data_IF_800818155214
#
_entry.id   IF_800818155214
#
_cell.length_a   1.000
_cell.length_b   1.000
_cell.length_c   1.000
_cell.angle_alpha   90.00
_cell.angle_beta   90.00
_cell.angle_gamma   90.00
#
_symmetry.space_group_name_H-M   'P 1'
#
loop_
_entity.id
_entity.type
_entity.pdbx_description
1 polymer ?
#
# COMPACT_ATOMS: atom_id res chain seq x y z
N UNK A 1 -3.63 -11.45 -20.12
CA UNK A 1 -4.91 -11.87 -18.92
C UNK A 1 -4.39 -11.26 -17.24
N UNK A 2 -4.71 -10.34 -17.18
CA UNK A 2 -4.25 -10.00 -15.69
C UNK A 2 -4.90 -10.84 -14.49
N UNK A 3 -4.20 -11.99 -14.16
CA UNK A 3 -4.38 -12.81 -13.11
C UNK A 3 -4.52 -12.16 -11.63
N UNK A 4 -5.53 -11.89 -11.39
CA UNK A 4 -6.38 -11.42 -10.23
C UNK A 4 -5.82 -12.25 -8.57
N UNK A 5 -5.39 -13.62 -8.87
CA UNK A 5 -5.03 -14.75 -7.70
C UNK A 5 -3.84 -15.38 -7.96
N UNK A 6 -2.90 -15.29 -6.99
CA UNK A 6 -1.82 -15.73 -6.98
C UNK A 6 -1.52 -16.52 -5.29
N UNK A 7 -0.68 -17.47 -5.36
CA UNK A 7 -0.39 -17.94 -3.98
C UNK A 7 1.13 -17.37 -3.10
N UNK A 8 1.27 -16.48 -2.45
CA UNK A 8 2.28 -16.06 -1.44
C UNK A 8 3.54 -17.19 -0.89
N UNK A 9 3.04 -18.23 -1.18
CA UNK A 9 3.66 -19.85 0.05
C UNK A 9 3.66 -20.61 -0.89
N UNK A 10 4.23 -21.78 -0.54
CA UNK A 10 3.99 -23.13 -1.25
C UNK A 10 3.01 -23.71 -0.95
N UNK A 11 1.76 -23.04 -1.03
CA UNK A 11 0.91 -23.71 -0.60
C UNK A 11 -0.29 -23.58 -1.96
N UNK A 12 -0.56 -25.06 -1.90
CA UNK A 12 -1.23 -25.13 -3.43
C UNK A 12 -3.12 -24.27 -3.56
N UNK A 13 -3.13 -23.36 -3.24
CA UNK A 13 -4.28 -22.42 -2.42
C UNK A 13 -4.29 -21.01 -3.04
N UNK A 14 -4.95 -20.75 -4.12
CA UNK A 14 -4.20 -19.12 -4.93
C UNK A 14 -5.25 -18.49 -3.64
N UNK A 15 -4.65 -18.19 -2.56
CA UNK A 15 -5.42 -17.24 -1.18
C UNK A 15 -5.05 -15.84 -1.08
N UNK A 16 -4.23 -15.43 -1.98
CA UNK A 16 -4.54 -13.93 -2.25
C UNK A 16 -4.42 -13.24 -3.63
N UNK A 17 -4.30 -12.07 -3.62
CA UNK A 17 -4.12 -11.14 -4.78
C UNK A 17 -3.19 -9.73 -4.51
N UNK A 18 -2.87 -9.05 -5.65
CA UNK A 18 -2.01 -7.76 -5.20
C UNK A 18 -3.19 -6.59 -5.21
N UNK A 19 -4.28 -6.88 -5.20
CA UNK A 19 -5.75 -6.29 -4.73
C UNK A 19 -5.57 -6.18 -3.27
N UNK A 20 -5.74 -7.39 -2.39
CA UNK A 20 -5.78 -7.80 -1.43
C UNK A 20 -4.26 -7.11 -0.61
N UNK A 21 -3.69 -7.50 -0.87
CA UNK A 21 -1.96 -6.71 -0.49
C UNK A 21 -1.78 -5.28 -0.58
N UNK A 22 -2.17 -4.83 -1.56
CA UNK A 22 -1.59 -3.13 -1.48
C UNK A 22 -3.12 -2.37 -1.00
N UNK A 23 -4.62 -2.78 -1.39
CA UNK A 23 -5.72 -1.70 -0.75
C UNK A 23 -6.69 -2.61 0.30
N UNK A 24 -6.05 -3.78 0.68
CA UNK A 24 -7.25 -4.62 2.07
C UNK A 24 -6.27 -4.74 2.53
N UNK A 25 -4.77 -4.29 2.94
CA UNK A 25 -3.88 -4.39 3.45
C UNK A 25 -3.62 -6.42 4.54
N UNK A 26 -3.29 -7.18 3.71
CA UNK A 26 -2.80 -8.61 4.25
C UNK A 26 -2.18 -8.27 5.58
N UNK A 27 -3.18 -9.20 6.61
CA UNK A 27 -2.16 -9.31 7.93
C UNK A 27 -2.20 -10.47 7.81
N UNK A 28 -0.50 -10.71 7.85
CA UNK A 28 -0.05 -12.39 8.24
C UNK A 28 0.17 -12.31 10.10
N UNK A 29 -0.92 -13.36 10.50
CA UNK A 29 -0.54 -13.38 11.80
C UNK A 29 -0.37 -12.33 12.95
N UNK A 30 0.88 -11.79 12.83
CA UNK A 30 1.48 -10.75 14.00
C UNK A 30 2.53 -9.37 13.20
N UNK A 31 2.14 -9.22 11.74
CA UNK A 31 2.71 -8.25 10.90
C UNK A 31 1.98 -7.44 10.05
N UNK A 32 1.82 -6.09 10.29
CA UNK A 32 1.27 -5.37 8.82
C UNK A 32 2.05 -5.14 8.18
N UNK A 33 2.41 -6.19 7.02
CA UNK A 33 2.75 -5.99 5.92
C UNK A 33 2.61 -4.94 5.06
N UNK A 34 1.13 -4.90 4.81
CA UNK A 34 0.36 -4.08 3.61
C UNK A 34 -0.21 -2.68 4.79
N UNK A 35 -0.93 -2.08 4.02
CA UNK A 35 -2.02 -0.98 4.53
C UNK A 35 -1.18 0.48 4.25
N UNK A 36 -1.26 0.55 2.80
CA UNK A 36 -1.41 1.84 2.23
C UNK A 36 -1.85 3.02 1.89
N UNK A 37 -3.28 2.42 1.76
CA UNK A 37 -4.66 3.10 1.83
C UNK A 37 -5.26 3.57 2.77
N UNK A 38 -5.00 5.09 2.50
CA UNK A 38 -5.80 5.77 3.32
C UNK A 38 -7.76 5.71 3.84
N UNK A 39 -8.22 5.34 2.89
CA UNK A 39 -9.71 5.14 2.97
C UNK A 39 -9.72 3.39 3.99
N UNK A 40 -8.83 2.73 3.24
CA UNK A 40 -8.97 1.73 4.20
C UNK A 40 -8.57 1.77 5.73
N UNK A 41 -7.42 2.63 5.77
CA UNK A 41 -6.81 2.92 7.19
C UNK A 41 -7.59 3.92 8.16
N UNK A 42 -8.38 4.92 7.24
CA UNK A 42 -9.62 5.46 8.05
C UNK A 42 -10.82 4.50 8.57
N UNK A 43 -10.73 3.96 7.96
CA UNK A 43 -12.40 2.29 8.47
C UNK A 43 -11.52 1.56 9.61
N UNK A 44 -10.47 1.32 9.49
CA UNK A 44 -9.96 0.15 10.68
C UNK A 44 -9.47 1.15 12.15
N UNK A 45 -9.23 2.46 11.60
CA UNK A 45 -9.01 3.13 13.08
C UNK A 45 -10.92 3.95 13.78
N UNK A 46 -11.73 3.80 12.56
CA UNK A 46 -13.03 3.97 13.10
C UNK A 46 -13.86 3.09 13.81
N UNK A 47 -13.24 1.73 13.28
CA UNK A 47 -13.51 0.66 13.73
C UNK A 47 -12.96 0.38 15.23
N UNK A 48 -11.56 1.26 15.64
CA UNK A 48 -10.85 0.75 16.75
C UNK A 48 -10.08 -0.23 16.72
N UNK A 49 -9.60 -1.08 15.38
CA UNK A 49 -9.16 -2.38 14.80
C UNK A 49 -7.47 -1.63 15.02
N UNK A 50 -7.39 -0.24 14.38
CA UNK A 50 -5.83 0.30 14.67
C UNK A 50 -5.97 1.80 15.84
N UNK A 51 -4.62 2.09 16.32
CA UNK A 51 -4.64 3.05 16.69
C UNK A 51 -3.27 3.98 16.00
N UNK A 52 -3.28 5.30 15.51
CA UNK A 52 -2.84 6.20 15.45
C UNK A 52 -1.44 6.71 16.43
N UNK A 53 -0.54 6.76 15.70
CA UNK A 53 0.81 6.70 16.74
C UNK A 53 1.44 8.06 16.48
N UNK A 54 0.55 8.83 15.10
CA UNK A 54 1.76 9.80 14.69
C UNK A 54 2.25 9.73 13.39
N UNK A 55 2.65 10.86 13.26
CA UNK A 55 3.36 11.33 11.51
C UNK A 55 4.39 11.89 11.60
N UNK A 56 5.55 11.27 10.39
CA UNK A 56 6.72 12.52 10.43
C UNK A 56 6.00 13.89 9.62
N UNK A 57 7.39 14.23 9.94
CA UNK A 57 7.03 16.00 9.67
C UNK A 57 7.57 16.36 8.15
N UNK A 58 7.90 15.31 7.92
CA UNK A 58 8.00 15.18 6.05
C UNK A 58 7.09 14.82 5.58
N UNK A 59 5.98 15.90 5.10
CA UNK A 59 4.78 15.53 4.59
C UNK A 59 4.98 15.75 3.30
N UNK A 60 4.48 15.20 1.97
CA UNK A 60 4.70 15.67 0.69
C UNK A 60 3.62 16.49 -0.14
N UNK A 61 3.30 18.30 -0.41
CA UNK A 61 2.82 18.46 -1.15
C UNK A 61 2.30 19.77 0.02
N UNK A 62 1.16 21.03 -0.40
CA UNK A 62 0.54 21.81 0.44
C UNK A 62 -1.01 22.02 -0.35
N UNK A 63 -1.51 21.22 0.20
CA UNK A 63 -1.86 20.66 1.38
C UNK A 63 -1.32 19.31 1.27
N UNK A 64 -1.06 18.60 2.19
CA UNK A 64 0.07 17.44 2.33
C UNK A 64 -0.94 16.23 1.67
N UNK A 65 -0.14 15.68 0.28
CA UNK A 65 -0.75 14.34 -0.58
C UNK A 65 -0.25 13.12 -0.07
N UNK A 66 0.74 13.20 0.11
CA UNK A 66 1.42 11.43 1.14
C UNK A 66 1.92 11.97 2.53
N UNK A 67 1.89 10.78 3.10
CA UNK A 67 2.19 11.25 4.75
C UNK A 67 2.73 9.75 5.18
N UNK A 68 3.75 10.14 6.00
CA UNK A 68 4.16 8.97 6.53
C UNK A 68 3.50 8.44 8.12
N UNK A 69 2.98 7.29 7.71
CA UNK A 69 2.50 7.60 9.60
C UNK A 69 2.61 6.54 10.43
N UNK A 70 3.16 6.40 11.57
CA UNK A 70 3.38 5.28 12.41
C UNK A 70 1.84 5.21 13.19
N UNK A 71 1.59 4.12 13.19
CA UNK A 71 0.16 2.79 14.25
C UNK A 71 0.30 1.76 14.49
N UNK A 72 -0.41 1.48 15.49
CA UNK A 72 -0.47 0.07 15.84
C UNK A 72 -1.59 -0.51 16.39
N UNK A 73 -1.84 -2.05 15.71
CA UNK A 73 -2.49 -2.84 15.57
C UNK A 73 -3.76 -2.96 17.28
N UNK A 74 -4.46 -3.45 16.68
CA UNK A 74 -5.86 -4.13 18.22
C UNK A 74 -4.65 -5.27 18.71
N UNK A 75 -3.95 -5.96 18.07
CA UNK A 75 -3.34 -7.28 18.63
C UNK A 75 -2.10 -6.57 18.85
N UNK A 76 -1.80 -5.29 19.05
CA UNK A 76 -0.30 -5.00 19.76
C UNK A 76 0.77 -4.87 18.89
N UNK A 77 0.75 -5.02 17.41
CA UNK A 77 1.76 -4.69 16.28
C UNK A 77 1.87 -3.54 16.08
N UNK A 78 3.23 -2.95 15.90
CA UNK A 78 3.25 -1.33 16.16
C UNK A 78 4.28 -1.53 14.24
N UNK A 79 3.52 -0.98 13.42
CA UNK A 79 4.21 -0.35 12.40
C UNK A 79 4.64 0.87 12.44
N UNK A 80 6.08 1.33 12.68
CA UNK A 80 6.59 2.56 12.63
C UNK A 80 6.86 3.53 11.43
N UNK A 81 6.88 3.02 10.20
CA UNK A 81 6.42 3.47 8.98
C UNK A 81 5.31 3.29 8.24
N UNK A 82 4.54 4.03 7.47
CA UNK A 82 3.58 3.48 6.66
C UNK A 82 3.26 4.68 5.52
N UNK A 83 3.96 4.82 4.28
CA UNK A 83 3.41 5.81 3.60
C UNK A 83 2.46 5.71 3.09
N UNK A 84 1.48 6.75 3.10
CA UNK A 84 -0.12 6.82 1.94
C UNK A 84 -0.52 8.05 1.19
N UNK A 85 -0.74 7.63 0.42
CA UNK A 85 -1.78 9.11 0.01
C UNK A 85 -2.79 9.13 0.77
N UNK A 86 -3.30 10.60 0.96
CA UNK A 86 -4.40 11.42 1.18
C UNK A 86 -5.61 12.27 0.28
N UNK A 87 -6.28 12.01 0.79
CA UNK A 87 -7.82 12.27 -0.22
C UNK A 87 -7.97 11.70 -1.79
N UNK A 88 -7.07 10.94 -1.56
CA UNK A 88 -6.99 10.17 -3.18
C UNK A 88 -7.95 9.49 -3.56
N UNK A 89 -8.81 9.45 -4.37
CA UNK A 89 -9.43 8.29 -4.74
C UNK A 89 -9.00 6.77 -5.25
N UNK A 90 -9.61 5.43 -4.80
CA UNK A 90 -9.13 4.50 -4.80
C UNK A 90 -8.30 3.93 -6.48
N UNK A 91 -9.09 4.66 -7.23
CA UNK A 91 -8.69 4.00 -8.61
C UNK A 91 -7.90 5.20 -9.28
N UNK A 92 -7.33 6.75 -8.49
CA UNK A 92 -6.00 7.43 -8.37
C UNK A 92 -5.27 6.59 -8.35
N UNK A 93 -5.07 5.78 -6.79
CA UNK A 93 -3.99 4.80 -6.46
C UNK A 93 -4.01 3.43 -7.38
N UNK A 94 -5.04 3.13 -7.86
CA UNK A 94 -4.84 2.22 -9.02
C UNK A 94 -4.00 2.25 -9.78
N UNK A 95 -4.41 3.36 -10.79
CA UNK A 95 -4.15 3.81 -12.11
C UNK A 95 -2.26 3.87 -12.19
N UNK A 96 -1.98 4.65 -11.50
CA UNK A 96 -0.31 4.15 -11.43
C UNK A 96 0.27 2.83 -11.33
N UNK A 97 -0.27 2.35 -9.98
CA UNK A 97 0.32 0.91 -9.80
C UNK A 97 0.39 0.28 -10.69
N UNK A 98 -0.83 0.23 -11.71
CA UNK A 98 -1.25 -0.66 -12.51
C UNK A 98 -0.16 -0.40 -13.91
N UNK A 99 0.06 1.21 -14.13
CA UNK A 99 0.78 1.51 -15.03
C UNK A 99 2.28 1.22 -14.88
N UNK A 100 3.31 1.31 -13.66
CA UNK A 100 4.23 0.76 -13.20
C UNK A 100 5.00 -0.04 -13.54
N UNK A 101 3.49 -1.31 -12.75
CA UNK A 101 3.76 -2.99 -12.73
C UNK A 101 3.81 -3.08 -14.45
N UNK A 102 2.99 -2.45 -15.63
CA UNK A 102 2.31 -2.94 -16.63
C UNK A 102 3.90 -2.99 -17.83
N UNK A 103 4.55 -1.35 -17.13
CA UNK A 103 5.69 -0.94 -17.60
C UNK A 103 7.29 -1.66 -17.05
N UNK A 104 7.31 -2.91 -16.86
CA UNK A 104 8.11 -3.43 -16.24
C UNK A 104 9.42 -2.88 -15.24
N UNK A 105 8.64 -2.04 -14.94
CA UNK A 105 9.68 -1.09 -13.71
C UNK A 105 9.39 -1.28 -12.39
N UNK A 106 10.35 -1.53 -11.56
CA UNK A 106 10.62 -1.48 -10.29
C UNK A 106 9.88 -0.10 -9.23
N UNK A 107 10.28 1.01 -9.68
CA UNK A 107 10.69 2.23 -9.23
C UNK A 107 9.96 3.58 -10.11
N UNK A 108 9.52 4.10 -9.98
CA UNK A 108 8.87 5.14 -11.17
C UNK A 108 9.07 6.26 -10.02
N UNK A 109 9.44 7.56 -10.51
CA UNK A 109 9.04 8.70 -9.86
C UNK A 109 7.94 9.14 -10.46
N UNK A 110 7.11 10.04 -10.03
CA UNK A 110 5.52 10.89 -10.24
C UNK A 110 5.47 12.40 -9.56
N UNK A 111 5.09 12.86 -10.33
CA UNK A 111 4.88 14.45 -9.43
C UNK A 111 3.24 14.60 -9.63
N UNK A 112 2.82 14.65 -8.10
CA UNK A 112 1.78 14.49 -7.98
C UNK A 112 1.50 16.22 -7.12
N UNK A 113 0.70 17.03 -8.09
CA UNK A 113 0.40 18.41 -7.74
C UNK A 113 2.12 18.91 -7.19
N UNK A 114 2.17 19.66 -6.44
CA UNK A 114 3.70 20.31 -5.75
C UNK A 114 4.92 19.45 -5.18
N UNK A 115 3.77 18.01 -5.05
CA UNK A 115 4.60 16.66 -4.16
C UNK A 115 5.72 15.64 -5.45
N UNK A 116 6.73 15.39 -5.45
CA UNK A 116 7.42 14.90 -6.05
C UNK A 116 7.26 13.22 -5.20
N UNK A 117 7.27 11.89 -5.80
CA UNK A 117 6.81 11.09 -5.02
C UNK A 117 7.38 10.04 -5.71
N UNK A 118 7.38 8.82 -5.27
CA UNK A 118 7.76 7.19 -6.20
C UNK A 118 7.31 6.09 -5.97
N UNK A 119 6.61 6.09 -6.70
CA UNK A 119 5.87 4.54 -6.50
C UNK A 119 6.85 3.32 -7.30
N UNK A 120 6.55 2.61 -5.69
CA UNK A 120 7.55 1.33 -6.25
C UNK A 120 6.70 0.09 -5.64
N UNK A 121 7.01 -0.75 -7.43
CA UNK A 121 6.16 -2.48 -7.55
C UNK A 121 7.13 -3.38 -7.23
N UNK A 122 6.78 -4.28 -6.49
CA UNK A 122 7.26 -5.30 -6.64
C UNK A 122 6.60 -6.56 -6.56
N UNK A 123 7.15 -6.96 -8.36
CA UNK A 123 6.48 -8.29 -9.00
C UNK A 123 6.78 -9.67 -8.40
N UNK A 124 5.99 -10.56 -8.38
CA UNK A 124 6.08 -11.86 -8.14
C UNK A 124 5.91 -12.91 -9.16
N UNK A 125 6.97 -14.21 -9.30
CA UNK A 125 6.50 -14.81 -10.59
C UNK A 125 7.74 -14.89 -11.64
N UNK A 126 8.65 -14.14 -11.49
CA UNK A 126 9.15 -13.73 -12.83
C UNK A 126 8.69 -12.28 -13.55
N UNK A 127 7.45 -11.46 -12.58
CA UNK A 127 7.71 -10.43 -13.53
C UNK A 127 5.80 -9.96 -13.81
N UNK A 128 5.42 -11.45 -13.79
CA UNK A 128 3.82 -11.89 -13.66
C UNK A 128 2.73 -11.33 -13.45
N UNK A 129 3.02 -11.01 -11.75
CA UNK A 129 2.28 -10.96 -10.92
C UNK A 129 2.38 -9.91 -10.29
N UNK A 130 1.92 -9.02 -10.13
CA UNK A 130 1.57 -7.71 -8.92
C UNK A 130 2.16 -8.28 -7.51
N UNK A 131 2.34 -8.04 -6.37
CA UNK A 131 3.21 -8.49 -5.60
C UNK A 131 2.79 -7.21 -4.21
N UNK A 132 3.33 -6.02 -4.39
CA UNK A 132 3.04 -4.98 -3.39
C UNK A 132 3.20 -4.21 -4.15
N UNK A 133 2.55 -2.37 -4.30
CA UNK A 133 2.87 -1.55 -4.53
C UNK A 133 2.42 -0.48 -3.64
N UNK A 134 3.72 0.40 -3.69
CA UNK A 134 2.92 1.26 -2.34
C UNK A 134 4.07 2.52 -2.84
N UNK A 135 3.52 4.11 -2.07
CA UNK A 135 4.16 5.33 -2.59
C UNK A 135 5.29 5.10 -1.58
N UNK A 136 6.51 6.24 -1.62
CA UNK A 136 7.40 6.70 -0.97
C UNK A 136 7.42 7.84 -1.17
#
# INVERSE_FOLDING_TARGET
MIQMLYSCVNSSRRDSSAFEHVFVGENREFEVLGLHNWLQFARLEQMGDLNYLGHTPKACGTPPRVLTIAFMTKQGSIKPRGSMLLGTSPEFELAPYTTVFLSGQTQVRIHLDSCEATVVCHSMKGGRVMGTCYIK
#
